data_IF_154320439659
#
_entry.id   IF_154320439659
#
_cell.length_a   1.000
_cell.length_b   1.000
_cell.length_c   1.000
_cell.angle_alpha   90.00
_cell.angle_beta   90.00
_cell.angle_gamma   90.00
#
_symmetry.space_group_name_H-M   'P 1'
#
loop_
_entity.id
_entity.type
_entity.pdbx_description
1 polymer ?
#
# COMPACT_ATOMS: atom_id res chain seq x y z
N UNK A 1 5.99 19.01 22.37
CA UNK A 1 5.41 18.55 21.13
C UNK A 1 6.30 17.34 20.48
N UNK A 2 5.94 16.02 20.68
CA UNK A 2 6.16 15.07 19.53
C UNK A 2 5.86 14.98 18.05
N UNK A 3 6.29 15.47 17.28
CA UNK A 3 5.92 15.57 15.74
C UNK A 3 5.21 14.33 15.51
N UNK A 4 4.28 14.52 14.33
CA UNK A 4 3.15 13.26 13.93
C UNK A 4 4.35 12.53 13.63
N UNK A 5 4.11 10.90 13.59
CA UNK A 5 4.75 10.23 12.10
C UNK A 5 4.11 10.83 10.80
N UNK A 6 5.68 10.73 10.06
CA UNK A 6 4.99 10.42 8.63
C UNK A 6 4.90 8.91 7.92
N UNK A 7 3.40 8.93 7.49
CA UNK A 7 2.37 7.60 6.92
C UNK A 7 3.34 7.62 5.23
N UNK A 8 4.15 6.54 5.27
CA UNK A 8 4.53 6.20 3.45
C UNK A 8 3.95 4.69 3.47
N UNK A 9 3.51 4.96 2.45
CA UNK A 9 2.53 3.17 1.81
C UNK A 9 3.46 3.18 0.60
N UNK A 10 3.76 1.48 0.97
CA UNK A 10 4.09 0.53 -0.05
C UNK A 10 3.20 0.46 -0.30
N UNK A 11 2.76 0.22 -2.29
CA UNK A 11 1.32 0.12 -3.21
C UNK A 11 2.33 -0.64 -4.32
N UNK A 12 1.44 -1.41 -5.02
CA UNK A 12 1.81 -2.04 -6.16
C UNK A 12 1.44 -3.55 -6.40
N UNK A 13 1.47 -3.83 -7.56
CA UNK A 13 0.83 -5.46 -7.92
C UNK A 13 1.52 -6.07 -6.86
N UNK A 14 0.82 -7.52 -6.90
CA UNK A 14 1.36 -8.65 -6.07
C UNK A 14 2.49 -8.93 -6.44
N UNK A 15 3.94 -9.78 -5.58
CA UNK A 15 4.96 -9.87 -6.50
C UNK A 15 5.73 -8.73 -6.50
N UNK A 16 5.56 -7.29 -6.65
CA UNK A 16 6.34 -6.23 -7.01
C UNK A 16 7.84 -6.08 -5.71
N UNK A 17 7.39 -6.79 -5.06
CA UNK A 17 9.12 -6.89 -3.69
C UNK A 17 8.51 -5.78 -2.78
N UNK A 18 7.10 -5.09 -2.47
CA UNK A 18 6.56 -4.18 -1.25
C UNK A 18 7.45 -4.86 0.12
N UNK A 19 7.13 -5.55 0.14
CA UNK A 19 7.96 -6.72 1.79
C UNK A 19 9.09 -6.38 1.71
N UNK A 20 9.65 -7.06 0.71
CA UNK A 20 11.36 -7.30 0.31
C UNK A 20 11.65 -5.66 0.72
N UNK A 21 11.57 -4.87 -0.04
CA UNK A 21 11.94 -3.07 0.32
C UNK A 21 11.52 -2.52 1.30
N UNK A 22 10.65 -3.02 2.26
CA UNK A 22 9.82 -2.24 3.01
C UNK A 22 10.88 -2.77 4.24
N UNK A 23 11.59 -3.94 4.31
CA UNK A 23 12.94 -4.09 4.91
C UNK A 23 14.18 -3.90 4.79
N UNK A 24 14.40 -3.53 3.72
CA UNK A 24 15.46 -2.97 3.33
C UNK A 24 15.45 -1.45 3.70
N UNK A 25 14.49 -0.37 3.31
CA UNK A 25 14.45 0.45 3.78
C UNK A 25 14.86 0.78 5.55
N UNK A 26 14.31 0.19 6.07
CA UNK A 26 14.48 0.21 7.47
C UNK A 26 16.14 0.23 7.67
N UNK A 27 17.08 -0.17 7.05
CA UNK A 27 18.40 -0.42 7.26
C UNK A 27 19.03 0.85 6.19
N UNK A 28 18.45 1.15 4.99
CA UNK A 28 18.74 2.00 4.04
C UNK A 28 18.09 3.89 5.07
N UNK A 29 17.30 3.68 5.93
CA UNK A 29 16.92 5.12 7.13
C UNK A 29 17.54 4.67 8.01
N UNK A 30 18.58 4.03 8.35
CA UNK A 30 19.01 3.73 10.00
C UNK A 30 19.05 4.86 11.14
N UNK A 31 18.84 6.54 9.90
CA UNK A 31 18.87 7.74 11.12
C UNK A 31 17.80 8.02 11.61
N UNK A 32 16.15 7.59 10.94
CA UNK A 32 15.32 7.06 11.06
C UNK A 32 14.75 6.51 12.42
N UNK A 33 13.46 6.04 13.33
CA UNK A 33 12.47 5.83 14.23
C UNK A 33 11.22 5.28 13.07
N UNK A 34 11.99 4.28 12.15
CA UNK A 34 10.80 3.57 11.39
C UNK A 34 10.49 2.31 12.42
N UNK A 35 8.90 2.46 11.95
CA UNK A 35 8.03 1.08 12.34
C UNK A 35 7.30 0.18 10.92
N UNK A 36 7.80 -1.10 10.67
CA UNK A 36 6.74 -1.54 9.73
C UNK A 36 5.73 -2.04 9.90
N UNK A 37 4.70 -1.35 9.43
CA UNK A 37 3.73 -2.23 8.91
C UNK A 37 3.46 -3.33 8.22
N UNK A 38 3.00 -4.50 8.66
CA UNK A 38 2.89 -5.57 7.56
C UNK A 38 1.54 -5.55 6.59
N UNK A 39 1.63 -6.35 5.56
CA UNK A 39 0.45 -6.32 4.37
C UNK A 39 -0.85 -7.12 5.37
N UNK A 40 -2.05 -6.69 4.63
CA UNK A 40 -3.19 -7.39 5.47
C UNK A 40 -2.89 -8.57 5.92
N UNK A 41 -2.48 -9.68 4.81
CA UNK A 41 -2.34 -11.08 4.60
C UNK A 41 -1.04 -11.57 5.22
N UNK A 42 -0.65 -10.61 5.92
CA UNK A 42 0.47 -10.93 6.35
C UNK A 42 0.03 -10.82 8.39
N UNK A 43 -0.73 -9.72 8.46
CA UNK A 43 -1.00 -9.82 9.98
C UNK A 43 -1.67 -10.49 10.07
N UNK A 44 -3.09 -10.88 9.40
CA UNK A 44 -4.00 -11.80 9.86
C UNK A 44 -3.50 -13.45 10.11
N UNK A 45 -2.53 -13.47 9.23
CA UNK A 45 -1.95 -15.09 9.47
C UNK A 45 -2.23 -15.90 8.20
N UNK A 46 -2.48 -14.89 7.07
CA UNK A 46 -2.61 -15.33 5.70
C UNK A 46 -3.79 -15.14 4.74
N UNK A 47 -3.28 -15.58 3.76
CA UNK A 47 -4.61 -14.88 2.85
C UNK A 47 -5.85 -15.60 2.90
N UNK A 48 -6.05 -16.69 3.71
CA UNK A 48 -7.64 -17.30 4.14
C UNK A 48 -7.80 -16.33 4.51
N UNK A 49 -7.84 -16.04 5.67
CA UNK A 49 -8.21 -15.42 6.63
C UNK A 49 -8.41 -14.05 6.51
N UNK A 50 -8.66 -13.14 5.14
CA UNK A 50 -8.93 -12.43 4.72
C UNK A 50 -10.39 -12.25 4.16
N UNK A 51 -11.38 -11.14 4.15
CA UNK A 51 -12.44 -11.53 3.46
C UNK A 51 -12.56 -11.99 2.14
N UNK A 52 -13.67 -12.03 1.52
CA UNK A 52 -14.06 -12.46 0.24
C UNK A 52 -13.46 -11.02 -0.44
N UNK A 53 -12.87 -11.01 -1.52
CA UNK A 53 -12.47 -9.75 -2.06
C UNK A 53 -13.28 -9.59 -2.91
N UNK A 54 -13.85 -10.50 -4.23
CA UNK A 54 -14.84 -10.34 -4.85
C UNK A 54 -16.48 -9.93 -4.03
N UNK A 55 -17.21 -9.14 -4.47
CA UNK A 55 -18.57 -8.61 -4.14
C UNK A 55 -19.49 -8.60 -5.32
N UNK A 56 -20.19 -9.05 -5.15
CA UNK A 56 -21.94 -8.48 -6.16
C UNK A 56 -22.06 -7.71 -5.93
N UNK A 57 -22.57 -7.24 -5.05
CA UNK A 57 -23.20 -5.82 -4.17
C UNK A 57 -22.48 -5.06 -3.07
N UNK A 58 -23.23 -3.73 -3.14
CA UNK A 58 -22.56 -2.86 -2.42
C UNK A 58 -22.26 -2.96 -0.68
N UNK A 59 -23.62 -4.02 -0.31
CA UNK A 59 -23.41 -4.53 1.13
C UNK A 59 -22.19 -5.02 1.37
N UNK A 60 -21.91 -6.03 0.28
CA UNK A 60 -21.29 -7.26 0.63
C UNK A 60 -19.69 -6.76 0.53
N UNK A 61 -19.10 -5.72 0.09
CA UNK A 61 -18.17 -5.10 -0.13
C UNK A 61 -18.15 -3.79 1.22
N UNK A 62 -19.12 -3.57 1.35
CA UNK A 62 -19.06 -2.93 2.99
C UNK A 62 -18.75 -3.65 3.83
N UNK A 63 -19.50 -4.89 3.82
CA UNK A 63 -19.10 -6.10 4.75
C UNK A 63 -17.65 -6.65 4.78
N UNK A 64 -17.07 -6.77 3.69
CA UNK A 64 -16.06 -7.12 3.90
C UNK A 64 -14.34 -5.52 4.12
N UNK A 65 -15.15 -4.65 3.64
CA UNK A 65 -14.30 -3.68 4.07
C UNK A 65 -14.30 -3.54 5.75
N UNK A 66 -15.56 -3.69 6.43
CA UNK A 66 -15.05 -3.58 7.91
C UNK A 66 -14.57 -4.95 8.57
N UNK A 67 -14.35 -5.92 7.98
CA UNK A 67 -13.74 -6.67 8.42
C UNK A 67 -12.24 -6.63 7.96
N UNK A 68 -12.11 -5.77 6.83
CA UNK A 68 -10.67 -4.97 6.84
C UNK A 68 -10.02 -4.10 7.76
N UNK A 69 -11.24 -2.81 8.00
CA UNK A 69 -10.88 -2.26 9.09
C UNK A 69 -10.70 -2.78 10.58
N UNK A 70 -11.46 -4.07 10.80
CA UNK A 70 -10.94 -4.34 12.38
C UNK A 70 -9.19 -5.50 12.17
N UNK A 71 -9.00 -5.79 10.86
CA UNK A 71 -7.49 -6.07 10.64
C UNK A 71 -6.66 -4.59 10.91
N UNK A 72 -6.86 -4.10 10.19
CA UNK A 72 -6.11 -2.34 9.87
C UNK A 72 -6.09 -1.91 11.41
N UNK A 73 -6.95 -2.31 12.42
CA UNK A 73 -7.07 -1.40 13.60
C UNK A 73 -5.73 -2.58 14.72
N UNK A 74 -5.90 -3.99 14.13
CA UNK A 74 -4.83 -4.50 14.72
C UNK A 74 -3.31 -4.05 14.43
N UNK A 75 -3.05 -4.28 12.72
CA UNK A 75 -1.97 -3.78 12.42
C UNK A 75 -1.37 -2.66 13.23
N UNK A 76 -2.21 -1.69 13.29
CA UNK A 76 -1.59 -0.12 13.55
C UNK A 76 -1.42 -0.21 15.27
N UNK A 77 -2.21 -0.67 16.23
CA UNK A 77 -2.52 -1.03 17.28
C UNK A 77 -0.64 -1.40 17.95
N UNK A 78 0.08 -2.13 16.77
CA UNK A 78 1.54 -2.65 16.86
C UNK A 78 2.52 -1.34 16.51
N UNK A 79 1.62 -0.21 16.29
CA UNK A 79 2.91 1.11 16.30
C UNK A 79 3.51 1.87 17.61
N UNK A 80 4.42 1.84 17.76
CA UNK A 80 4.88 2.54 18.84
C UNK A 80 4.59 4.33 18.40
N UNK A 81 4.54 4.58 20.12
CA UNK A 81 4.17 6.37 20.13
C UNK A 81 5.43 6.93 19.86
N UNK A 82 6.18 6.52 19.83
CA UNK A 82 7.41 7.40 19.10
C UNK A 82 8.38 6.96 18.18
N UNK A 83 7.56 7.39 16.81
CA UNK A 83 8.83 6.79 15.59
C UNK A 83 8.49 8.15 14.37
N UNK A 84 9.52 8.12 13.63
CA UNK A 84 9.82 9.48 12.48
C UNK A 84 8.72 8.50 11.57
N UNK A 85 8.47 7.67 11.48
CA UNK A 85 8.19 6.96 9.91
C UNK A 85 7.35 5.69 10.34
N UNK A 86 5.87 5.45 9.93
CA UNK A 86 4.87 4.58 9.33
C UNK A 86 5.53 4.11 8.03
N UNK A 87 5.53 3.09 7.80
CA UNK A 87 5.98 2.67 6.65
C UNK A 87 5.08 1.25 6.41
N UNK A 88 3.96 1.42 5.65
CA UNK A 88 3.01 0.34 5.53
C UNK A 88 3.15 -0.45 4.26
N UNK A 89 3.35 -1.61 4.46
CA UNK A 89 3.60 -2.55 2.98
C UNK A 89 1.36 -3.04 2.91
N UNK A 90 0.96 -2.02 2.14
CA UNK A 90 -0.65 -1.49 1.60
C UNK A 90 -1.35 -0.49 3.03
N UNK A 91 -1.83 0.18 2.20
CA UNK A 91 -2.48 1.03 2.57
C UNK A 91 -4.23 0.95 2.80
N UNK A 92 -4.54 1.81 3.02
CA UNK A 92 -6.25 2.22 2.82
C UNK A 92 -6.44 2.68 1.36
N UNK A 93 -5.48 2.77 0.78
CA UNK A 93 -5.53 3.08 -1.06
C UNK A 93 -5.80 1.77 -1.45
N UNK A 94 -4.83 0.79 -1.37
CA UNK A 94 -5.22 -1.01 -1.97
C UNK A 94 -6.49 -1.11 -1.49
N UNK A 95 -7.49 -0.36 -0.25
CA UNK A 95 -9.00 -0.96 -0.48
C UNK A 95 -9.74 0.01 -1.63
N UNK A 96 -9.21 0.98 -1.24
CA UNK A 96 -9.93 1.95 -2.29
C UNK A 96 -9.61 1.59 -3.81
N UNK A 97 -8.66 1.33 -4.32
CA UNK A 97 -8.13 0.91 -5.60
C UNK A 97 -8.56 -0.52 -6.13
N UNK A 98 -8.90 -1.73 -5.48
CA UNK A 98 -9.62 -3.03 -5.32
C UNK A 98 -11.16 -2.71 -5.74
N UNK A 99 -11.98 -1.68 -4.83
CA UNK A 99 -12.95 -1.37 -5.06
C UNK A 99 -13.34 -0.71 -6.38
N UNK A 100 -12.86 0.30 -7.00
CA UNK A 100 -12.46 0.81 -7.69
C UNK A 100 -12.50 -0.47 -9.44
N UNK A 101 -11.23 -0.69 -8.85
CA UNK A 101 -11.17 -1.95 -10.30
C UNK A 101 -12.78 -3.53 -9.96
N UNK A 102 -13.20 -3.61 -8.83
CA UNK A 102 -14.32 -4.67 -9.33
C UNK A 102 -15.39 -3.50 -9.49
N UNK A 103 -15.92 -2.16 -9.61
CA UNK A 103 -16.65 -1.22 -10.07
C UNK A 103 -16.61 -1.42 -11.56
N UNK A 104 -15.02 -1.33 -12.31
CA UNK A 104 -14.75 -0.77 -13.44
C UNK A 104 -15.02 -2.71 -14.19
N UNK A 105 -15.54 -3.65 -13.06
CA UNK A 105 -15.06 -4.91 -14.05
C UNK A 105 -16.81 -5.33 -14.00
N UNK A 106 -17.76 -4.79 -12.91
CA UNK A 106 -18.97 -5.40 -12.80
C UNK A 106 -19.97 -4.02 -12.64
N UNK A 107 -19.38 -3.15 -13.05
CA UNK A 107 -20.13 -1.85 -13.42
C UNK A 107 -20.95 -1.63 -12.26
N UNK A 108 -20.78 -1.89 -11.13
CA UNK A 108 -21.29 -1.80 -9.97
C UNK A 108 -20.73 -0.78 -9.08
N UNK A 109 -21.33 0.49 -8.46
CA UNK A 109 -20.72 1.59 -8.27
C UNK A 109 -19.97 1.06 -6.58
N UNK A 110 -18.73 1.12 -6.52
CA UNK A 110 -18.47 0.32 -4.87
C UNK A 110 -17.61 1.95 -5.23
N UNK A 111 -16.78 2.33 -5.49
CA UNK A 111 -15.93 2.96 -5.39
C UNK A 111 -16.42 4.24 -4.05
N UNK A 112 -17.53 5.02 -4.23
CA UNK A 112 -18.11 5.94 -3.81
C UNK A 112 -18.55 5.65 -2.13
N UNK A 113 -19.38 4.39 -1.88
CA UNK A 113 -19.68 3.77 -0.72
C UNK A 113 -18.59 3.79 -0.09
N UNK A 114 -17.66 3.09 -0.34
CA UNK A 114 -16.09 2.35 -0.11
C UNK A 114 -15.12 3.24 0.65
N UNK A 115 -15.06 4.38 -0.20
CA UNK A 115 -14.58 5.80 0.40
C UNK A 115 -15.24 6.54 1.13
N UNK A 116 -16.50 6.60 1.52
CA UNK A 116 -17.35 7.29 2.48
C UNK A 116 -17.09 6.14 3.88
N UNK A 117 -17.16 4.91 3.98
CA UNK A 117 -17.11 4.10 4.94
C UNK A 117 -15.25 4.07 5.57
N UNK A 118 -14.42 4.17 4.80
CA UNK A 118 -13.38 4.69 5.05
C UNK A 118 -12.76 5.75 5.45
N UNK A 119 -13.36 6.72 5.59
CA UNK A 119 -13.29 8.10 5.65
C UNK A 119 -14.39 8.48 6.92
N UNK A 120 -15.11 7.70 6.98
CA UNK A 120 -16.31 7.64 8.36
C UNK A 120 -15.39 7.22 9.70
N UNK A 121 -14.41 6.28 9.37
CA UNK A 121 -13.76 5.27 10.19
C UNK A 121 -12.77 6.18 10.83
N UNK A 122 -12.37 6.20 11.92
CA UNK A 122 -10.96 6.76 12.61
C UNK A 122 -10.00 5.52 12.86
N UNK A 123 -10.20 4.26 11.97
CA UNK A 123 -8.71 3.19 12.12
C UNK A 123 -8.00 3.56 11.26
N UNK A 124 -8.00 4.02 10.04
CA UNK A 124 -7.30 3.69 8.77
C UNK A 124 -5.97 5.52 8.86
N UNK A 125 -5.25 4.79 8.88
CA UNK A 125 -4.51 6.05 8.91
C UNK A 125 -4.09 6.23 7.02
N UNK A 126 -3.88 7.55 6.81
CA UNK A 126 -4.06 7.85 5.68
C UNK A 126 -2.48 8.21 5.38
N UNK A 127 -2.19 7.50 4.22
CA UNK A 127 -0.78 7.90 3.92
C UNK A 127 -0.61 9.71 3.47
N UNK A 128 1.03 10.29 4.05
CA UNK A 128 1.55 11.53 3.56
C UNK A 128 2.43 10.97 2.31
N UNK A 129 2.88 9.96 1.95
CA UNK A 129 3.37 9.55 0.62
C UNK A 129 2.88 8.50 0.13
N UNK A 130 2.62 8.34 -1.09
CA UNK A 130 2.75 6.90 -1.42
C UNK A 130 3.93 6.51 -2.59
N UNK A 131 4.76 5.37 -2.31
CA UNK A 131 5.76 4.78 -3.18
C UNK A 131 4.90 3.52 -4.23
N UNK A 132 4.87 3.89 -4.99
CA UNK A 132 4.35 2.73 -6.29
C UNK A 132 5.13 1.97 -7.11
N UNK A 133 4.93 0.49 -6.59
CA UNK A 133 6.15 -0.61 -7.34
C UNK A 133 5.37 -0.22 -8.47
N UNK A 134 6.17 0.01 -9.62
CA UNK A 134 5.53 -0.54 -10.57
C UNK A 134 6.07 -1.50 -11.20
N UNK A 135 5.46 -2.40 -11.73
CA UNK A 135 5.87 -4.24 -12.13
C UNK A 135 4.94 -4.26 -13.35
N UNK A 136 5.50 -4.68 -14.35
CA UNK A 136 5.08 -4.96 -15.70
C UNK A 136 4.37 -6.11 -15.34
N UNK A 137 2.86 -6.11 -15.70
CA UNK A 137 2.42 -7.34 -16.20
C UNK A 137 2.89 -8.53 -16.39
N UNK A 138 3.84 -8.85 -17.34
CA UNK A 138 4.66 -9.75 -17.71
C UNK A 138 5.31 -10.51 -16.65
N UNK A 139 6.23 -9.34 -16.32
CA UNK A 139 7.19 -10.23 -14.92
C UNK A 139 6.01 -10.40 -13.82
N UNK A 140 5.39 -10.19 -13.52
CA UNK A 140 4.16 -11.43 -12.31
C UNK A 140 4.18 -12.48 -12.23
N UNK A 141 4.13 -12.96 -13.34
CA UNK A 141 4.31 -14.69 -13.44
C UNK A 141 5.44 -14.98 -13.34
N UNK A 142 6.54 -14.96 -13.31
CA UNK A 142 8.07 -15.28 -13.04
C UNK A 142 8.48 -14.88 -11.47
N UNK A 143 7.43 -14.05 -10.82
CA UNK A 143 7.88 -13.38 -9.57
C UNK A 143 6.77 -14.30 -8.33
N UNK A 144 5.95 -15.06 -8.97
CA UNK A 144 4.88 -15.64 -8.43
C UNK A 144 4.97 -17.26 -8.52
N UNK A 145 5.94 -17.76 -7.75
CA UNK A 145 6.32 -18.98 -8.24
C UNK A 145 5.49 -19.54 -6.96
N UNK A 146 3.93 -19.94 -7.03
CA UNK A 146 2.98 -20.48 -6.76
C UNK A 146 2.27 -19.63 -5.65
N UNK A 147 2.54 -18.38 -5.38
CA UNK A 147 2.03 -17.86 -4.28
C UNK A 147 0.59 -17.29 -4.48
N UNK A 148 0.38 -17.37 -5.77
CA UNK A 148 -1.29 -17.37 -5.70
C UNK A 148 -2.01 -18.62 -6.82
N UNK A 149 -3.48 -19.16 -6.46
CA UNK A 149 -3.76 -19.96 -7.64
C UNK A 149 -4.24 -19.66 -8.83
N UNK A 150 -4.32 -20.39 -9.63
CA UNK A 150 -4.51 -20.06 -10.97
C UNK A 150 -5.99 -19.45 -10.99
N UNK A 151 -6.19 -18.47 -11.51
CA UNK A 151 -6.96 -17.18 -11.61
C UNK A 151 -7.83 -16.38 -10.23
N UNK A 152 -6.69 -16.26 -10.15
CA UNK A 152 -6.64 -15.82 -8.92
C UNK A 152 -6.83 -14.19 -9.07
N UNK A 153 -7.74 -13.07 -8.48
CA UNK A 153 -7.95 -12.02 -8.98
C UNK A 153 -6.37 -11.02 -8.68
N UNK A 154 -5.41 -11.40 -7.74
CA UNK A 154 -4.26 -10.67 -7.71
C UNK A 154 -3.21 -11.12 -8.22
N UNK A 155 -3.58 -11.78 -9.77
CA UNK A 155 -2.50 -12.24 -10.86
C UNK A 155 -3.59 -11.65 -12.09
N UNK A 156 -4.68 -11.54 -12.12
CA UNK A 156 -5.58 -10.79 -13.43
C UNK A 156 -5.10 -9.91 -13.82
N UNK A 157 -4.42 -9.91 -15.13
CA UNK A 157 -4.06 -8.46 -15.83
C UNK A 157 -4.79 -7.34 -15.92
N UNK A 158 -5.64 -7.63 -15.97
CA UNK A 158 -6.86 -6.60 -15.94
C UNK A 158 -7.17 -5.93 -14.54
N UNK A 159 -7.71 -6.73 -13.72
CA UNK A 159 -7.92 -6.04 -12.40
C UNK A 159 -6.52 -5.05 -12.03
N UNK A 160 -5.13 -5.97 -12.15
CA UNK A 160 -4.26 -5.11 -11.93
C UNK A 160 -4.25 -4.03 -12.77
N UNK A 161 -4.15 -3.84 -13.52
CA UNK A 161 -4.30 -2.62 -14.83
C UNK A 161 -5.35 -1.56 -14.26
N UNK A 162 -6.57 -1.79 -13.59
CA UNK A 162 -7.46 -1.18 -12.86
C UNK A 162 -6.77 -0.66 -11.55
N UNK A 163 -6.18 -1.58 -10.80
CA UNK A 163 -5.66 -1.05 -9.59
C UNK A 163 -4.64 0.03 -9.97
N UNK A 164 -3.60 -0.10 -11.16
CA UNK A 164 -2.61 0.90 -11.44
C UNK A 164 -3.63 2.49 -12.07
N UNK A 165 -4.34 2.07 -12.90
CA UNK A 165 -4.80 3.23 -13.36
C UNK A 165 -5.88 4.33 -11.87
N UNK A 166 -6.23 3.17 -11.01
CA UNK A 166 -6.55 3.96 -9.60
C UNK A 166 -5.53 4.78 -9.41
N UNK A 167 -4.11 4.36 -8.94
CA UNK A 167 -2.89 5.26 -8.46
C UNK A 167 -2.31 6.14 -9.68
N UNK A 168 -2.68 5.73 -10.69
CA UNK A 168 -2.44 7.18 -11.65
C UNK A 168 -3.17 8.05 -11.59
N UNK A 169 -4.66 7.94 -11.44
CA UNK A 169 -5.38 9.26 -10.57
C UNK A 169 -5.32 9.81 -9.41
N UNK A 170 -5.13 8.93 -8.36
CA UNK A 170 -4.56 9.52 -7.43
C UNK A 170 -3.01 10.57 -7.45
N UNK A 171 -2.25 9.97 -8.05
CA UNK A 171 -1.20 10.65 -8.21
C UNK A 171 -1.07 12.12 -8.96
N UNK A 172 -2.56 11.89 -10.03
CA UNK A 172 -3.04 13.80 -10.59
C UNK A 172 -3.38 14.51 -9.53
N UNK A 173 -3.90 14.26 -8.38
CA UNK A 173 -4.34 14.77 -7.66
C UNK A 173 -3.68 15.34 -6.28
N UNK A 174 -2.16 15.02 -6.65
CA UNK A 174 -0.85 15.50 -5.81
C UNK A 174 -1.29 16.10 -4.32
N UNK A 175 -2.27 14.57 -3.89
CA UNK A 175 -2.55 14.55 -2.27
C UNK A 175 -3.31 13.56 -2.15
N UNK A 176 -2.04 12.72 -1.53
CA UNK A 176 -1.18 12.47 -1.26
C UNK A 176 -0.11 12.15 -2.40
N UNK A 177 1.32 12.57 -2.64
CA UNK A 177 2.04 12.62 -3.41
C UNK A 177 2.04 11.62 -3.71
N UNK A 178 2.64 10.84 -5.29
CA UNK A 178 2.50 9.58 -5.16
C UNK A 178 4.30 9.25 -6.11
N UNK A 179 4.83 8.72 -5.89
CA UNK A 179 6.59 8.71 -6.56
C UNK A 179 6.30 7.14 -6.73
N UNK A 180 6.25 6.92 -8.32
CA UNK A 180 6.46 5.93 -9.35
C UNK A 180 7.94 5.36 -9.49
N UNK A 181 7.95 4.06 -8.56
CA UNK A 181 9.43 3.37 -8.46
C UNK A 181 8.75 2.15 -9.67
N UNK A 182 10.18 2.43 -10.52
CA UNK A 182 10.38 0.88 -11.45
C UNK A 182 10.74 -0.72 -10.85
N UNK A 183 9.70 -1.43 -10.35
CA UNK A 183 9.79 -2.63 -9.62
C UNK A 183 10.97 -3.70 -9.97
N UNK A 184 11.19 -3.41 -11.69
CA UNK A 184 12.33 -3.95 -12.29
C UNK A 184 13.70 -3.64 -11.76
N UNK A 185 14.12 -2.97 -11.37
CA UNK A 185 15.28 -2.25 -11.16
C UNK A 185 16.13 -3.19 -10.24
N UNK A 186 17.26 -3.18 -9.73
CA UNK A 186 18.13 -4.08 -8.29
C UNK A 186 17.22 -3.62 -7.53
N UNK A 187 17.04 -4.33 -6.76
CA UNK A 187 16.79 -3.98 -5.05
C UNK A 187 17.08 -3.14 -4.29
N UNK A 188 19.00 -2.96 -4.42
CA UNK A 188 19.47 -2.10 -3.64
C UNK A 188 19.13 -0.34 -4.21
N UNK A 189 19.26 -0.36 -5.60
CA UNK A 189 18.70 0.84 -6.50
C UNK A 189 17.91 1.63 -6.32
N UNK A 190 16.50 0.42 -6.33
CA UNK A 190 14.81 0.65 -5.78
C UNK A 190 14.79 1.16 -4.14
N UNK A 191 15.71 0.54 -3.39
CA UNK A 191 15.95 1.55 -2.23
C UNK A 191 16.31 2.54 -1.92
N UNK A 192 17.11 3.00 -2.77
CA UNK A 192 18.02 4.35 -2.41
C UNK A 192 17.42 5.49 -2.67
N UNK A 193 16.30 4.64 -3.94
CA UNK A 193 15.19 5.79 -4.64
C UNK A 193 14.16 6.10 -3.74
N UNK A 194 13.97 5.20 -3.17
CA UNK A 194 12.62 5.13 -2.23
C UNK A 194 12.83 5.48 -0.77
N UNK A 195 14.18 5.68 -0.47
CA UNK A 195 14.86 5.80 0.93
C UNK A 195 15.00 7.69 0.51
N UNK A 196 15.36 8.63 -0.73
CA UNK A 196 15.57 9.76 -1.17
C UNK A 196 14.37 10.32 -1.13
N UNK A 197 13.12 9.40 -1.45
CA UNK A 197 12.25 10.22 -1.14
C UNK A 197 11.29 10.43 0.22
N UNK A 198 11.38 9.24 0.83
CA UNK A 198 10.84 9.47 2.24
C UNK A 198 12.15 10.99 2.95
N UNK A 199 13.32 10.64 2.76
CA UNK A 199 14.12 11.63 3.01
C UNK A 199 13.48 13.23 2.91
N UNK A 200 13.07 12.82 1.73
CA UNK A 200 12.46 14.32 0.98
C UNK A 200 11.24 15.02 1.84
N UNK A 201 10.41 14.18 1.87
CA UNK A 201 8.95 14.07 2.43
C UNK A 201 8.98 14.19 3.93
N UNK A 202 9.95 13.67 5.10
CA UNK A 202 10.47 13.72 6.40
C UNK A 202 11.00 15.09 6.38
N UNK A 203 11.77 16.36 5.30
CA UNK A 203 12.20 17.32 5.72
C UNK A 203 13.67 17.16 5.80
N UNK A 204 14.45 15.71 6.39
CA UNK A 204 15.57 15.25 6.18
C UNK A 204 16.66 15.64 5.06
N UNK A 205 16.07 15.91 4.41
CA UNK A 205 17.11 16.30 2.47
C UNK A 205 18.40 17.64 3.36
N UNK A 206 18.28 18.33 4.54
CA UNK A 206 18.76 19.69 4.63
C UNK A 206 20.10 19.48 5.18
N UNK A 207 19.81 17.91 6.26
CA UNK A 207 21.09 17.82 7.14
C UNK A 207 22.34 17.50 6.72
N UNK A 208 22.00 16.81 5.45
CA UNK A 208 23.44 16.53 4.55
C UNK A 208 24.16 17.12 4.05
N UNK A 209 23.95 18.68 4.02
CA UNK A 209 24.68 19.93 3.21
C UNK A 209 25.07 20.87 4.44
N UNK A 210 25.48 20.60 5.43
CA UNK A 210 25.63 21.10 6.42
C UNK A 210 27.19 21.18 7.26
N UNK A 211 27.88 19.83 6.84
CA UNK A 211 28.86 19.01 7.34
C UNK A 211 30.31 19.55 6.53
#
# INVERSE_FOLDING_TARGET
MTAQPCIVALEGPCCAGKTTLGRLLIQELCELAITFVPCYADHAGGGRFLPRQQADTIAEREQALRQLLLIEAGRLAQVPQACDVILEDRSVHTLLAHSYALQCRTGTGFLAPSARLLRSSPVPAWPDLVLYLDLPQDAVPERNPGKFPPGSIYTDPDFNATVRAYFRRLASRKTPPVAWLDATLELQDLARLAAARIRHETGQEALKGAV
#
